data_IF_106096474489
#
_entry.id   IF_106096474489
#
_cell.length_a   1.000
_cell.length_b   1.000
_cell.length_c   1.000
_cell.angle_alpha   90.00
_cell.angle_beta   90.00
_cell.angle_gamma   90.00
#
_symmetry.space_group_name_H-M   'P 1'
#
loop_
_entity.id
_entity.type
_entity.pdbx_description
1 polymer ?
#
# COMPACT_ATOMS: atom_id res chain seq x y z
N UNK A 1 -14.32 -14.87 26.40
CA UNK A 1 -14.05 -13.52 25.64
C UNK A 1 -13.53 -14.48 24.34
N UNK A 2 -13.86 -14.04 22.88
CA UNK A 2 -13.13 -14.61 22.11
C UNK A 2 -11.41 -13.63 21.82
N UNK A 3 -10.88 -14.49 20.78
CA UNK A 3 -9.53 -14.23 20.03
C UNK A 3 -9.63 -14.24 18.62
N UNK A 4 -9.44 -13.05 17.92
CA UNK A 4 -9.14 -13.19 16.71
C UNK A 4 -8.05 -12.56 16.06
N UNK A 5 -7.23 -13.06 14.71
CA UNK A 5 -6.22 -12.53 14.25
C UNK A 5 -7.08 -12.13 12.78
N UNK A 6 -6.57 -10.39 12.73
CA UNK A 6 -6.88 -9.72 11.60
C UNK A 6 -5.64 -9.60 10.92
N UNK A 7 -5.41 -10.38 9.70
CA UNK A 7 -4.03 -10.43 8.79
C UNK A 7 -4.53 -9.26 7.70
N UNK A 8 -3.57 -9.05 7.40
CA UNK A 8 -3.78 -7.51 6.22
C UNK A 8 -2.44 -8.00 5.01
N UNK A 9 -3.31 -8.31 4.13
CA UNK A 9 -2.08 -8.21 2.55
C UNK A 9 -2.57 -6.62 1.88
N UNK A 10 -1.25 -6.38 1.72
CA UNK A 10 -0.86 -5.32 1.33
C UNK A 10 -0.35 -5.23 -0.23
N UNK A 11 -0.92 -4.19 -1.11
CA UNK A 11 -0.01 -4.10 -2.02
C UNK A 11 -0.27 -2.63 -2.46
N UNK A 12 0.93 -1.98 -2.16
CA UNK A 12 1.67 -0.59 -3.08
C UNK A 12 1.64 0.01 -3.88
N UNK A 13 0.95 -0.17 -5.06
CA UNK A 13 0.64 0.47 -6.25
C UNK A 13 1.74 1.78 -6.29
N UNK A 14 2.90 1.47 -6.81
CA UNK A 14 4.04 2.59 -7.40
C UNK A 14 3.68 3.85 -8.22
N UNK A 15 4.61 4.83 -7.89
CA UNK A 15 4.13 5.96 -8.67
C UNK A 15 5.16 7.09 -7.89
N UNK A 16 5.84 7.78 -8.19
CA UNK A 16 6.85 8.74 -7.90
C UNK A 16 6.26 10.13 -7.05
N UNK A 17 4.27 10.45 -8.17
CA UNK A 17 3.76 11.26 -7.21
C UNK A 17 2.89 10.38 -5.95
N UNK A 18 3.20 9.13 -5.79
CA UNK A 18 1.96 8.50 -4.50
C UNK A 18 2.99 8.14 -3.65
N UNK A 19 4.38 7.95 -3.82
CA UNK A 19 5.60 7.84 -3.17
C UNK A 19 5.45 8.16 -1.52
N UNK A 20 4.84 9.49 -0.99
CA UNK A 20 4.60 10.20 -0.10
C UNK A 20 3.58 9.52 0.64
N UNK A 21 2.59 9.44 -0.13
CA UNK A 21 1.37 9.13 0.42
C UNK A 21 1.38 7.49 1.11
N UNK A 22 2.10 6.50 0.23
CA UNK A 22 1.96 5.17 0.06
C UNK A 22 2.70 4.90 1.46
N UNK A 23 4.29 6.24 1.72
CA UNK A 23 4.63 5.74 3.00
C UNK A 23 3.89 6.55 4.33
N UNK A 24 3.06 7.34 4.12
CA UNK A 24 2.05 7.89 5.18
C UNK A 24 0.87 6.31 5.62
N UNK A 25 0.37 5.81 4.87
CA UNK A 25 -0.09 4.20 4.67
C UNK A 25 0.98 3.17 5.71
N UNK A 26 1.95 3.42 4.70
CA UNK A 26 3.27 2.48 6.06
C UNK A 26 3.22 2.64 7.36
N UNK A 27 3.04 4.20 7.49
CA UNK A 27 3.44 4.32 8.90
C UNK A 27 2.37 4.12 9.42
N UNK A 28 0.80 4.31 8.89
CA UNK A 28 -0.24 4.11 10.13
C UNK A 28 -0.50 2.27 10.31
N UNK A 29 -0.01 1.74 9.38
CA UNK A 29 0.20 0.21 9.40
C UNK A 29 1.32 -0.40 10.16
N UNK A 30 2.11 0.56 10.71
CA UNK A 30 3.15 0.38 10.93
C UNK A 30 2.95 0.80 12.75
N UNK A 31 2.43 1.61 12.70
CA UNK A 31 2.16 1.88 14.04
C UNK A 31 0.39 0.95 14.63
N UNK A 32 0.18 0.82 13.86
CA UNK A 32 -1.47 0.04 13.99
C UNK A 32 -1.04 -1.38 14.41
N UNK A 33 0.46 -2.07 13.88
CA UNK A 33 0.48 -3.53 14.34
C UNK A 33 1.34 -3.35 15.65
N UNK A 34 2.30 -2.00 16.22
CA UNK A 34 2.51 -1.93 17.60
C UNK A 34 2.00 -1.69 18.43
N UNK A 35 1.03 -0.83 18.43
CA UNK A 35 -0.47 -0.58 19.33
C UNK A 35 -0.99 -1.74 19.64
N UNK A 36 -1.24 -2.86 18.79
CA UNK A 36 -1.33 -4.07 18.43
C UNK A 36 -0.98 -5.00 19.33
N UNK A 37 0.13 -4.98 19.18
CA UNK A 37 1.36 -5.95 20.28
C UNK A 37 0.86 -5.07 21.72
N UNK A 38 0.97 -3.70 21.78
CA UNK A 38 1.46 -3.42 23.03
C UNK A 38 0.23 -3.49 23.99
N UNK A 39 -0.88 -3.34 23.38
CA UNK A 39 -2.05 -3.74 23.90
C UNK A 39 -2.65 -5.11 24.06
N UNK A 40 -1.91 -6.26 23.72
CA UNK A 40 -1.69 -7.31 23.80
C UNK A 40 -0.54 -7.61 25.32
N UNK A 41 0.69 -7.33 25.22
CA UNK A 41 1.23 -7.10 26.11
C UNK A 41 1.17 -6.34 27.71
N UNK A 42 0.24 -5.88 27.63
CA UNK A 42 0.02 -4.36 28.42
C UNK A 42 0.99 -3.36 28.65
N UNK A 43 1.37 -2.97 27.59
CA UNK A 43 2.19 -1.96 28.25
C UNK A 43 1.72 -0.17 27.23
N UNK A 44 2.25 0.06 27.60
CA UNK A 44 2.33 1.63 27.50
C UNK A 44 2.23 2.44 26.11
N UNK A 45 1.37 2.95 25.21
CA UNK A 45 1.67 3.47 23.99
C UNK A 45 3.20 4.15 23.62
N UNK A 46 3.89 3.86 22.78
CA UNK A 46 4.77 4.52 22.66
C UNK A 46 4.67 6.01 21.90
N UNK A 47 3.74 6.51 21.55
CA UNK A 47 3.43 7.39 20.69
C UNK A 47 1.68 7.40 20.58
N UNK A 48 1.32 8.56 20.50
CA UNK A 48 -0.06 9.42 20.37
C UNK A 48 -1.23 8.53 19.41
N UNK A 49 -0.36 8.63 18.21
CA UNK A 49 -0.58 7.81 17.20
C UNK A 49 -1.18 6.28 17.78
N UNK A 50 -0.54 5.52 18.13
CA UNK A 50 -0.29 4.39 19.16
C UNK A 50 -1.40 4.23 20.34
N UNK A 51 -1.52 5.00 21.09
CA UNK A 51 -2.71 5.05 22.12
C UNK A 51 -4.19 5.42 21.52
N UNK A 52 -4.27 6.02 20.29
CA UNK A 52 -5.25 5.97 19.41
C UNK A 52 -5.67 4.55 19.13
N UNK A 53 -4.94 4.05 18.38
CA UNK A 53 -5.36 2.38 18.39
C UNK A 53 -5.29 1.72 19.62
N UNK A 54 -4.91 1.97 20.61
CA UNK A 54 -5.15 0.97 21.95
C UNK A 54 -6.41 0.92 22.47
N UNK A 55 -6.98 2.52 22.53
CA UNK A 55 -8.23 2.85 22.55
C UNK A 55 -9.33 2.40 21.37
N UNK A 56 -8.90 2.20 20.17
CA UNK A 56 -10.04 1.65 19.37
C UNK A 56 -10.06 -0.04 19.72
N UNK A 57 -9.16 -0.49 20.36
CA UNK A 57 -8.72 -2.17 20.22
C UNK A 57 -9.87 -2.47 21.80
N UNK A 58 -9.65 -1.39 22.57
CA UNK A 58 -9.92 -1.08 23.84
C UNK A 58 -11.46 -1.35 23.68
N UNK A 59 -11.77 -0.38 22.44
CA UNK A 59 -13.37 -0.37 22.44
C UNK A 59 -13.76 -1.35 21.83
N UNK A 60 -13.24 -2.40 20.54
CA UNK A 60 -13.70 -3.68 20.21
C UNK A 60 -13.51 -4.38 21.25
N UNK A 61 -13.24 -4.49 22.51
CA UNK A 61 -12.62 -6.06 23.44
C UNK A 61 -13.95 -5.66 24.01
N UNK A 62 -14.38 -4.50 24.45
CA UNK A 62 -15.51 -3.72 25.37
C UNK A 62 -16.77 -3.76 24.85
N UNK A 63 -17.03 -3.90 23.80
CA UNK A 63 -18.44 -3.56 23.02
C UNK A 63 -18.48 -4.82 22.43
N UNK A 64 -17.62 -5.60 21.73
CA UNK A 64 -18.04 -7.02 20.64
C UNK A 64 -17.04 -7.99 21.88
N UNK A 65 -16.45 -8.21 22.71
CA UNK A 65 -15.81 -9.07 24.14
C UNK A 65 -14.99 -9.98 23.42
N UNK A 66 -14.44 -8.86 22.34
CA UNK A 66 -12.99 -9.68 21.13
C UNK A 66 -12.08 -8.91 21.29
N UNK A 67 -10.80 -10.09 21.86
CA UNK A 67 -9.57 -9.58 21.67
C UNK A 67 -8.88 -9.43 20.58
N UNK A 68 -8.59 -8.74 19.65
CA UNK A 68 -8.12 -8.57 17.89
C UNK A 68 -6.80 -8.25 18.45
N UNK A 69 -6.03 -9.06 17.35
CA UNK A 69 -4.43 -8.94 16.94
C UNK A 69 -4.61 -8.52 15.66
N UNK A 70 -3.98 -7.62 15.15
CA UNK A 70 -3.28 -7.06 13.34
C UNK A 70 -2.28 -7.11 13.27
N UNK A 71 -1.96 -7.81 11.52
CA UNK A 71 -0.82 -7.88 11.68
C UNK A 71 -0.89 -7.83 9.89
N UNK A 72 0.35 -7.03 9.70
CA UNK A 72 0.97 -7.31 8.07
C UNK A 72 1.85 -8.14 7.58
N UNK A 73 0.70 -9.29 7.18
CA UNK A 73 1.05 -10.80 6.73
C UNK A 73 1.87 -10.63 5.23
N UNK A 74 1.51 -9.85 4.47
CA UNK A 74 1.77 -9.82 3.36
C UNK A 74 2.08 -8.13 2.18
N UNK A 75 3.34 -8.44 1.88
CA UNK A 75 3.05 -6.79 1.23
C UNK A 75 3.78 -7.34 -0.13
N UNK A 76 3.15 -6.77 -1.16
CA UNK A 76 3.55 -6.18 -2.71
C UNK A 76 3.55 -4.93 -2.84
N UNK A 77 4.55 -4.40 -3.84
CA UNK A 77 4.78 -3.66 -4.06
C UNK A 77 5.85 -3.40 -5.28
N UNK A 78 5.82 -1.97 -6.35
CA UNK A 78 6.81 -2.01 -7.34
C UNK A 78 7.01 -0.44 -7.44
N UNK A 79 8.48 -0.48 -7.84
CA UNK A 79 8.80 0.98 -7.86
C UNK A 79 9.09 1.17 -6.72
N UNK A 80 8.44 2.64 -6.44
CA UNK A 80 8.43 3.53 -5.06
C UNK A 80 7.73 3.05 -4.31
N UNK A 81 6.78 2.29 -4.41
CA UNK A 81 5.53 0.98 -3.73
C UNK A 81 6.48 -0.22 -3.07
N UNK A 82 7.33 -0.70 -3.81
CA UNK A 82 8.43 -1.68 -3.11
C UNK A 82 9.30 -1.28 -2.64
N UNK A 83 10.02 0.21 -2.56
CA UNK A 83 10.34 0.87 -1.43
C UNK A 83 9.64 1.03 -0.07
N UNK A 84 8.56 1.68 -0.07
CA UNK A 84 7.73 1.47 1.22
C UNK A 84 7.37 0.50 1.63
N UNK A 85 7.46 -0.66 0.51
CA UNK A 85 6.95 -2.14 1.00
C UNK A 85 8.39 -2.82 2.07
N UNK A 86 9.73 -3.01 1.40
CA UNK A 86 10.66 -3.36 2.11
C UNK A 86 10.79 -3.10 3.37
N UNK A 87 10.94 -1.50 3.74
CA UNK A 87 10.76 -0.88 5.04
C UNK A 87 10.00 -1.42 5.82
N UNK A 88 8.86 -0.88 5.23
CA UNK A 88 7.54 -1.89 6.59
C UNK A 88 7.96 -3.28 7.02
N UNK A 89 8.17 -3.87 5.81
CA UNK A 89 8.76 -5.58 5.98
C UNK A 89 9.91 -6.02 6.96
N UNK A 90 10.79 -4.59 7.09
CA UNK A 90 11.82 -4.44 8.18
C UNK A 90 11.76 -4.20 9.54
N UNK A 91 10.58 -2.84 9.48
CA UNK A 91 10.03 -2.47 10.54
C UNK A 91 9.46 -3.42 11.54
N UNK A 92 8.85 -4.50 10.86
CA UNK A 92 8.06 -5.18 11.12
C UNK A 92 8.83 -6.55 11.79
N UNK A 93 9.66 -6.68 11.32
CA UNK A 93 10.80 -7.91 11.22
C UNK A 93 11.74 -7.52 12.72
N UNK A 94 12.29 -6.13 12.67
CA UNK A 94 13.16 -5.81 13.68
C UNK A 94 12.47 -4.83 14.99
N UNK A 95 11.46 -4.15 14.08
CA UNK A 95 10.58 -3.21 15.45
C UNK A 95 11.34 -1.56 14.94
N UNK A 96 12.16 -1.67 14.06
CA UNK A 96 12.52 -0.07 13.97
C UNK A 96 11.72 0.69 13.11
N UNK A 97 11.70 1.84 13.40
CA UNK A 97 11.27 3.23 12.75
C UNK A 97 11.42 3.20 11.52
N UNK A 98 10.61 3.81 10.87
CA UNK A 98 9.83 4.07 9.49
C UNK A 98 10.70 5.94 9.07
N UNK A 99 10.61 6.31 10.23
CA UNK A 99 11.40 7.34 10.25
C UNK A 99 12.47 8.01 9.23
N UNK A 100 13.96 6.89 8.98
CA UNK A 100 14.70 7.20 8.02
C UNK A 100 14.52 7.42 6.72
N UNK A 101 13.24 6.49 6.31
CA UNK A 101 12.21 6.41 5.11
C UNK A 101 11.58 7.70 4.79
N UNK A 102 10.65 8.31 6.14
CA UNK A 102 10.69 9.54 6.33
C UNK A 102 11.38 10.95 5.77
N UNK A 103 12.31 10.82 6.05
CA UNK A 103 13.53 11.37 5.99
C UNK A 103 13.98 11.43 4.61
N UNK A 104 14.51 10.05 4.16
CA UNK A 104 14.20 10.60 2.12
C UNK A 104 13.53 10.59 1.45
N UNK A 105 12.32 10.65 1.52
CA UNK A 105 11.65 11.09 1.11
C UNK A 105 11.48 12.96 1.14
N UNK A 106 10.93 13.32 2.41
CA UNK A 106 11.31 14.66 2.50
C UNK A 106 12.53 15.37 1.87
N UNK A 107 13.59 14.62 1.88
CA UNK A 107 15.42 14.84 1.05
C UNK A 107 15.34 15.24 -0.39
N UNK A 108 14.49 13.94 -0.88
CA UNK A 108 14.94 12.98 -2.16
C UNK A 108 13.30 13.28 -3.06
N UNK A 109 12.61 13.25 -2.58
CA UNK A 109 10.98 13.65 -3.44
C UNK A 109 10.64 14.47 -3.86
N UNK A 110 11.55 15.38 -3.94
CA UNK A 110 11.67 16.78 -4.71
C UNK A 110 11.44 16.13 -6.64
N UNK A 111 10.50 16.24 -6.86
CA UNK A 111 10.08 15.85 -8.41
C UNK A 111 11.40 16.42 -9.81
N UNK A 112 12.07 18.17 -9.10
CA UNK A 112 12.79 18.54 -9.88
C UNK A 112 14.15 17.93 -9.63
N UNK A 113 14.13 17.23 -8.23
CA UNK A 113 16.13 16.77 -8.25
C UNK A 113 15.97 15.06 -9.01
N UNK A 114 15.10 14.60 -8.82
CA UNK A 114 14.54 13.29 -9.80
C UNK A 114 14.72 13.01 -11.04
N UNK A 115 14.75 14.50 -12.12
CA UNK A 115 14.25 14.98 -13.11
C UNK A 115 15.87 14.96 -13.14
N UNK A 116 17.04 14.42 -13.86
CA UNK A 116 18.29 14.68 -14.14
C UNK A 116 17.84 15.65 -15.04
N UNK A 117 18.83 16.82 -15.59
CA UNK A 117 18.44 17.65 -16.25
C UNK A 117 19.24 18.02 -17.60
N UNK A 118 20.41 17.13 -17.31
CA UNK A 118 21.79 16.47 -18.17
C UNK A 118 21.08 15.50 -18.77
N UNK A 119 20.37 14.87 -19.21
CA UNK A 119 19.36 13.22 -19.99
C UNK A 119 19.27 13.77 -21.23
N UNK A 120 20.73 14.49 -21.91
CA UNK A 120 20.06 14.92 -23.01
C UNK A 120 20.66 13.39 -23.75
N UNK A 121 19.59 12.69 -23.72
CA UNK A 121 19.69 11.75 -24.99
C UNK A 121 17.72 11.47 -25.74
N UNK A 122 17.88 11.45 -26.93
CA UNK A 122 16.23 11.07 -27.33
C UNK A 122 15.68 10.13 -27.51
N UNK A 123 14.78 10.53 -26.51
CA UNK A 123 13.69 9.39 -25.84
C UNK A 123 13.99 7.86 -26.01
N UNK A 124 14.58 7.07 -24.55
CA UNK A 124 14.12 6.02 -24.11
C UNK A 124 12.92 5.61 -22.83
N UNK A 125 13.00 6.50 -21.93
CA UNK A 125 12.15 6.25 -20.23
C UNK A 125 10.84 7.03 -20.97
N UNK A 126 10.38 7.59 -21.79
CA UNK A 126 9.20 7.93 -22.55
C UNK A 126 8.30 6.39 -23.15
N UNK A 127 8.88 5.65 -24.06
CA UNK A 127 8.41 4.23 -24.13
C UNK A 127 8.05 3.04 -23.10
N UNK A 128 8.76 3.76 -21.76
CA UNK A 128 8.39 3.40 -20.55
C UNK A 128 6.94 3.45 -19.86
N UNK A 129 6.79 4.46 -19.73
CA UNK A 129 5.08 5.46 -19.38
C UNK A 129 3.88 5.08 -20.80
N UNK A 130 4.65 4.85 -21.86
CA UNK A 130 3.86 5.05 -23.02
C UNK A 130 3.20 3.79 -23.10
N UNK A 131 3.66 2.41 -22.95
CA UNK A 131 3.40 1.69 -23.62
C UNK A 131 2.02 1.17 -22.65
N UNK A 132 2.07 0.91 -21.08
CA UNK A 132 1.27 0.82 -20.41
C UNK A 132 -0.48 1.67 -20.28
N UNK A 133 -0.23 2.58 -20.65
CA UNK A 133 -1.37 3.73 -21.25
C UNK A 133 -1.95 2.99 -23.02
N UNK A 134 -1.31 2.92 -23.61
CA UNK A 134 -1.14 2.71 -24.98
C UNK A 134 -2.47 1.12 -24.70
N UNK A 135 -1.43 0.57 -24.18
CA UNK A 135 -2.61 -1.38 -23.30
C UNK A 135 -4.04 -0.90 -23.03
N UNK A 136 -3.97 0.40 -21.97
CA UNK A 136 -5.04 0.53 -21.02
C UNK A 136 -6.16 1.42 -22.45
N UNK A 137 -5.66 2.00 -23.32
CA UNK A 137 -6.44 2.39 -24.32
C UNK A 137 -7.14 1.64 -25.19
N UNK A 138 -6.23 1.00 -25.81
CA UNK A 138 -6.69 -0.27 -26.56
C UNK A 138 -7.66 -1.15 -25.92
N UNK A 139 -7.55 -1.49 -24.52
CA UNK A 139 -8.75 -2.06 -23.66
C UNK A 139 -10.03 -1.12 -23.64
N UNK A 140 -10.20 -0.08 -23.61
CA UNK A 140 -10.98 0.72 -23.88
C UNK A 140 -11.84 0.65 -25.27
N UNK A 141 -10.98 0.22 -26.48
CA UNK A 141 -11.61 -0.08 -28.00
C UNK A 141 -12.16 -1.01 -27.84
N UNK A 142 -11.89 -2.11 -27.27
CA UNK A 142 -12.30 -3.60 -27.32
C UNK A 142 -13.90 -3.55 -26.69
N UNK A 143 -13.86 -3.20 -24.93
CA UNK A 143 -14.58 -2.90 -24.51
C UNK A 143 -16.22 -2.36 -25.18
N UNK A 144 -15.52 -1.47 -26.20
CA UNK A 144 -16.80 -0.65 -27.25
C UNK A 144 -16.99 -1.56 -28.47
N UNK A 145 -16.51 -2.67 -28.76
CA UNK A 145 -16.68 -3.46 -29.58
C UNK A 145 -17.34 -4.61 -29.34
N UNK A 146 -17.56 -5.13 -27.63
CA UNK A 146 -18.34 -5.67 -27.32
C UNK A 146 -19.92 -5.88 -27.65
N UNK A 147 -20.38 -4.86 -28.18
CA UNK A 147 -21.88 -4.33 -28.20
C UNK A 147 -22.27 -4.71 -29.38
N UNK A 148 -21.86 -5.23 -30.34
CA UNK A 148 -22.23 -5.82 -31.71
C UNK A 148 -21.81 -7.30 -31.92
N UNK A 149 -23.40 -7.82 -31.12
CA UNK A 149 -23.05 -9.13 -31.62
C UNK A 149 -23.71 -9.07 -32.94
N UNK A 150 -23.30 -10.32 -33.64
CA UNK A 150 -24.72 -11.69 -34.69
C UNK A 150 -23.81 -12.38 -35.28
N UNK A 151 -23.70 -13.79 -35.86
CA UNK A 151 -24.63 -14.32 -35.57
C UNK A 151 -24.40 -16.25 -35.54
N UNK A 152 -24.38 -16.92 -34.05
CA UNK A 152 -25.15 -18.12 -34.72
C UNK A 152 -24.72 -19.02 -33.31
N UNK A 153 -24.25 -18.24 -32.38
CA UNK A 153 -24.11 -18.44 -31.02
C UNK A 153 -25.42 -18.61 -30.09
N UNK A 154 -26.99 -18.54 -31.14
CA UNK A 154 -28.39 -18.32 -30.37
C UNK A 154 -28.76 -19.66 -30.40
N UNK A 155 -28.34 -21.10 -30.39
CA UNK A 155 -29.09 -22.23 -30.63
C UNK A 155 -28.86 -23.41 -29.46
N UNK A 156 -28.22 -23.29 -28.46
CA UNK A 156 -26.97 -24.12 -27.30
C UNK A 156 -27.33 -23.40 -25.87
N UNK A 157 -27.85 -22.59 -25.74
CA UNK A 157 -28.72 -22.44 -24.34
C UNK A 157 -29.85 -21.69 -24.45
N UNK A 158 -30.71 -22.54 -24.88
CA UNK A 158 -32.12 -22.82 -24.33
C UNK A 158 -32.37 -22.93 -22.89
#
# INVERSE_FOLDING_TARGET
MREKELRLALVCYGGISLAVYMHGITKEIWHLSRASRSFHDGKIAPSPTEAAYIDLFRTIEERAGLKMRVLADIVAGASAGGINGIFLAQAVATGQSLDPLTQLWLDHADVDALLDTNATAGWPFAKFWATPIAWMLARRQSDAMDMNFDPDTRAEVG
#
